data_IF_562873137402
#
_entry.id   IF_562873137402
#
_cell.length_a   1.000
_cell.length_b   1.000
_cell.length_c   1.000
_cell.angle_alpha   90.00
_cell.angle_beta   90.00
_cell.angle_gamma   90.00
#
_symmetry.space_group_name_H-M   'P 1'
#
loop_
_entity.id
_entity.type
_entity.pdbx_description
1 polymer ?
#
# COMPACT_ATOMS: atom_id res chain seq x y z
N UNK A 1 32.39 -24.46 -13.38
CA UNK A 1 32.15 -22.77 -14.30
C UNK A 1 30.42 -22.75 -13.24
N UNK A 2 31.00 -21.77 -12.44
CA UNK A 2 30.02 -21.58 -11.10
C UNK A 2 29.28 -20.68 -11.73
N UNK A 3 27.67 -20.67 -12.06
CA UNK A 3 26.45 -19.78 -12.24
C UNK A 3 26.60 -18.97 -11.19
N UNK A 4 26.88 -17.59 -11.62
CA UNK A 4 26.50 -16.50 -10.82
C UNK A 4 24.92 -16.30 -10.87
N UNK A 5 24.34 -17.07 -9.82
CA UNK A 5 23.31 -16.28 -9.58
C UNK A 5 22.94 -15.08 -9.19
N UNK A 6 22.57 -14.63 -10.19
CA UNK A 6 22.69 -12.61 -10.38
C UNK A 6 21.21 -12.73 -9.31
N UNK A 7 21.44 -12.57 -7.69
CA UNK A 7 20.31 -12.76 -7.05
C UNK A 7 19.80 -11.30 -7.56
N UNK A 8 18.69 -11.05 -8.08
CA UNK A 8 18.45 -10.01 -8.54
C UNK A 8 17.91 -9.57 -7.66
N UNK A 9 18.86 -8.05 -7.33
CA UNK A 9 18.78 -6.50 -6.36
C UNK A 9 17.70 -5.81 -6.72
N UNK A 10 17.01 -5.99 -8.07
CA UNK A 10 16.13 -5.55 -8.79
C UNK A 10 14.28 -5.93 -7.62
N UNK A 11 14.27 -6.95 -7.00
CA UNK A 11 13.24 -7.32 -6.26
C UNK A 11 12.90 -6.05 -5.24
N UNK A 12 13.73 -5.75 -4.93
CA UNK A 12 13.00 -4.63 -3.67
C UNK A 12 12.75 -3.26 -4.05
N UNK A 13 13.21 -2.57 -5.32
CA UNK A 13 12.84 -1.20 -6.30
C UNK A 13 11.24 -1.54 -7.31
N UNK A 14 11.65 -3.04 -7.21
CA UNK A 14 10.40 -3.47 -8.61
C UNK A 14 8.80 -3.44 -7.36
N UNK A 15 9.38 -4.21 -6.02
CA UNK A 15 7.89 -4.34 -5.75
C UNK A 15 7.79 -2.76 -4.90
N UNK A 16 8.23 -1.54 -4.78
CA UNK A 16 7.56 -0.34 -4.55
C UNK A 16 7.10 -0.17 -5.83
N UNK A 17 7.81 -0.34 -7.01
CA UNK A 17 6.73 0.24 -7.97
C UNK A 17 5.59 -0.49 -8.43
N UNK A 18 5.55 -2.09 -7.69
CA UNK A 18 4.00 -2.30 -7.88
C UNK A 18 3.09 -1.91 -6.77
N UNK A 19 3.96 -1.59 -5.50
CA UNK A 19 2.76 -1.28 -4.54
C UNK A 19 1.99 0.28 -5.08
N UNK A 20 2.68 1.01 -5.87
CA UNK A 20 2.79 1.99 -6.04
C UNK A 20 1.58 2.12 -7.54
N UNK A 21 1.90 1.41 -8.18
CA UNK A 21 0.75 0.64 -9.33
C UNK A 21 -0.64 0.60 -8.60
N UNK A 22 -0.40 -0.73 -7.56
CA UNK A 22 -1.59 -1.22 -7.47
C UNK A 22 -2.21 -0.51 -6.33
N UNK A 23 -2.06 1.04 -5.85
CA UNK A 23 -2.76 1.97 -5.53
C UNK A 23 -4.19 2.37 -6.25
N UNK A 24 -4.38 2.53 -7.42
CA UNK A 24 -5.39 2.28 -8.72
C UNK A 24 -6.04 1.12 -8.45
N UNK A 25 -5.51 -0.29 -7.74
CA UNK A 25 -5.72 -1.56 -8.91
C UNK A 25 -5.42 -2.29 -7.41
N UNK A 26 -6.20 -2.54 -6.75
CA UNK A 26 -6.34 -3.59 -5.40
C UNK A 26 -5.79 -5.05 -5.58
N UNK A 27 -6.52 -5.55 -6.58
CA UNK A 27 -5.58 -7.31 -6.55
C UNK A 27 -4.04 -7.18 -6.40
N UNK A 28 -3.11 -5.75 -7.29
CA UNK A 28 -1.69 -5.88 -7.47
C UNK A 28 -1.48 -5.79 -6.05
N UNK A 29 -2.23 -4.95 -4.96
CA UNK A 29 -1.91 -5.39 -3.72
C UNK A 29 -1.48 -6.35 -3.13
N UNK A 30 -2.44 -7.20 -2.92
CA UNK A 30 -2.56 -8.47 -2.47
C UNK A 30 -0.87 -9.44 -3.25
N UNK A 31 -1.15 -9.05 -4.62
CA UNK A 31 0.57 -9.87 -5.22
C UNK A 31 1.69 -9.10 -4.29
N UNK A 32 1.44 -7.99 -4.02
CA UNK A 32 2.72 -6.70 -3.65
C UNK A 32 2.54 -7.57 -1.98
N UNK A 33 1.88 -7.78 -1.53
CA UNK A 33 1.58 -7.95 -0.28
C UNK A 33 2.57 -9.17 -0.28
N UNK A 34 2.06 -10.38 -0.58
CA UNK A 34 2.40 -11.79 -0.89
C UNK A 34 3.45 -11.80 -1.17
N UNK A 35 3.89 -11.26 -2.20
CA UNK A 35 5.74 -11.22 -2.41
C UNK A 35 6.51 -10.86 -1.56
N UNK A 36 6.65 -9.23 -0.77
CA UNK A 36 6.84 -8.73 0.59
C UNK A 36 7.03 -10.29 1.40
N UNK A 37 6.00 -10.89 1.68
CA UNK A 37 5.85 -11.93 2.74
C UNK A 37 6.95 -12.35 2.54
N UNK A 38 6.62 -13.08 1.44
CA UNK A 38 7.82 -14.47 0.77
C UNK A 38 9.02 -14.00 0.93
N UNK A 39 9.52 -12.87 0.67
CA UNK A 39 10.77 -12.28 0.92
C UNK A 39 11.32 -11.79 2.19
N UNK A 40 10.69 -11.85 3.02
CA UNK A 40 11.25 -11.48 4.39
C UNK A 40 11.75 -12.06 5.29
N UNK A 41 12.32 -13.14 4.57
CA UNK A 41 12.76 -14.65 5.09
C UNK A 41 14.08 -14.91 4.07
N UNK A 42 14.41 -14.17 3.15
CA UNK A 42 15.20 -14.89 1.82
C UNK A 42 16.19 -13.90 1.93
N UNK A 43 15.96 -12.43 1.69
CA UNK A 43 16.63 -11.29 2.05
C UNK A 43 17.70 -10.90 2.76
N UNK A 44 18.89 -9.86 2.35
CA UNK A 44 20.08 -9.58 3.42
C UNK A 44 19.23 -8.45 4.31
N UNK A 45 19.92 -8.64 5.64
CA UNK A 45 19.27 -7.12 6.59
C UNK A 45 18.97 -5.70 5.75
N UNK A 46 19.20 -5.29 4.73
CA UNK A 46 18.29 -4.15 4.35
C UNK A 46 17.00 -4.83 3.13
N UNK A 47 17.32 -5.50 2.54
CA UNK A 47 16.30 -5.99 1.85
C UNK A 47 15.10 -6.45 2.73
N UNK A 48 15.34 -6.99 3.81
CA UNK A 48 14.63 -7.76 4.73
C UNK A 48 13.83 -6.01 5.44
N UNK A 49 14.10 -5.11 5.71
CA UNK A 49 13.56 -4.14 6.46
C UNK A 49 12.86 -3.43 5.26
N UNK A 50 12.90 -3.39 4.05
CA UNK A 50 11.98 -2.76 2.77
C UNK A 50 11.00 -3.87 2.95
N UNK A 51 10.86 -4.82 2.88
CA UNK A 51 9.98 -5.76 2.42
C UNK A 51 9.37 -5.65 3.51
N UNK A 52 9.57 -5.85 4.78
CA UNK A 52 8.58 -5.66 6.30
C UNK A 52 7.87 -4.58 5.83
N UNK A 53 8.43 -3.19 5.76
CA UNK A 53 7.79 -2.42 5.71
C UNK A 53 6.46 -2.15 4.19
N UNK A 54 7.28 -2.66 2.56
CA UNK A 54 6.35 -3.22 2.46
C UNK A 54 5.29 -3.57 2.59
N UNK A 55 5.17 -4.94 2.81
CA UNK A 55 3.96 -5.93 3.55
C UNK A 55 3.20 -5.26 4.29
N UNK A 56 3.71 -4.08 5.35
CA UNK A 56 3.05 -3.50 6.44
C UNK A 56 2.17 -2.22 5.44
N UNK A 57 2.76 -1.58 4.31
CA UNK A 57 1.68 -0.48 3.23
C UNK A 57 1.25 -1.43 2.75
N UNK A 58 1.24 -2.19 1.66
CA UNK A 58 0.57 -3.16 1.12
C UNK A 58 -1.17 -3.84 1.95
N UNK A 59 -0.48 -4.24 3.87
CA UNK A 59 -1.50 -4.58 4.34
C UNK A 59 -2.18 -3.26 4.86
N UNK A 60 -2.06 -1.93 5.59
CA UNK A 60 -2.68 -0.67 5.89
C UNK A 60 -3.25 -0.57 4.29
N UNK A 61 -2.84 -0.44 3.20
CA UNK A 61 -4.00 -0.03 2.05
C UNK A 61 -4.89 -1.44 2.14
N UNK A 62 -5.23 -2.39 1.96
CA UNK A 62 -6.18 -3.46 1.93
C UNK A 62 -7.53 -3.03 2.75
N UNK A 63 -6.60 -2.74 3.94
CA UNK A 63 -7.46 -2.46 5.27
C UNK A 63 -8.24 -0.95 5.01
N UNK A 64 -7.58 0.07 4.52
CA UNK A 64 -7.86 1.43 4.20
C UNK A 64 -9.09 0.74 3.37
N UNK A 65 -9.04 0.46 1.94
CA UNK A 65 -9.79 0.10 0.88
C UNK A 65 -10.54 -0.67 1.65
N UNK A 66 -10.56 -2.34 2.64
CA UNK A 66 -12.44 -2.89 2.94
C UNK A 66 -13.15 -1.86 3.67
N UNK A 67 -12.26 -0.30 4.45
CA UNK A 67 -13.12 0.30 5.35
C UNK A 67 -13.94 1.32 4.22
N UNK A 68 -13.30 1.65 3.14
CA UNK A 68 -13.66 2.65 2.12
C UNK A 68 -14.74 2.20 1.75
N UNK A 69 -14.69 0.74 1.00
CA UNK A 69 -15.98 -0.02 0.55
C UNK A 69 -17.20 -0.72 1.19
N UNK A 70 -16.77 -0.74 2.48
CA UNK A 70 -17.65 -0.88 3.43
C UNK A 70 -18.69 0.27 3.89
N UNK A 71 -17.88 1.36 3.97
CA UNK A 71 -18.59 2.79 4.21
C UNK A 71 -19.68 2.83 2.83
N UNK A 72 -19.13 2.90 1.67
CA UNK A 72 -19.55 2.80 0.54
C UNK A 72 -20.99 1.77 0.34
N UNK A 73 -20.83 0.49 0.35
CA UNK A 73 -21.77 -0.34 0.41
C UNK A 73 -22.82 -0.16 1.55
N UNK A 74 -22.37 0.06 2.64
CA UNK A 74 -23.37 0.38 3.69
C UNK A 74 -24.47 1.54 3.30
N UNK A 75 -23.50 3.15 2.48
CA UNK A 75 -24.29 3.66 1.73
C UNK A 75 -25.33 4.42 1.16
N UNK A 76 -24.50 2.78 0.14
CA UNK A 76 -25.79 2.63 -1.26
C UNK A 76 -26.77 1.87 -0.60
N UNK A 77 -26.72 0.88 0.46
CA UNK A 77 -27.76 -0.28 1.23
C UNK A 77 -28.80 1.10 1.47
N UNK A 78 -28.27 1.79 2.40
CA UNK A 78 -29.36 3.00 2.58
C UNK A 78 -30.20 3.84 2.08
N UNK A 79 -29.77 4.06 1.16
CA UNK A 79 -29.99 4.84 -0.31
C UNK A 79 -31.33 4.38 -0.63
N UNK A 80 -31.48 2.56 -0.11
CA UNK A 80 -32.79 1.88 -1.04
C UNK A 80 -33.93 2.73 -0.32
N UNK A 81 -35.19 3.25 -1.41
CA UNK A 81 -36.22 3.66 -0.91
C UNK A 81 -36.60 4.77 -0.01
N UNK A 82 -35.07 5.59 -0.06
CA UNK A 82 -35.21 7.04 0.00
C UNK A 82 -35.69 7.98 -0.74
N UNK A 83 -36.20 9.42 -0.22
CA UNK A 83 -36.46 10.56 -0.96
C UNK A 83 -35.20 11.09 -1.45
N UNK A 84 -35.60 11.75 -2.49
CA UNK A 84 -34.30 12.95 -3.02
C UNK A 84 -33.83 13.69 -2.28
N UNK A 85 -34.46 14.03 -1.01
CA UNK A 85 -33.44 15.18 -0.33
C UNK A 85 -32.47 14.43 0.75
N UNK A 86 -33.07 13.12 1.03
CA UNK A 86 -32.03 12.20 1.78
C UNK A 86 -30.91 11.53 0.72
N UNK A 87 -31.21 11.32 -0.35
CA UNK A 87 -30.50 10.70 -1.23
C UNK A 87 -29.29 11.98 -1.34
N UNK A 88 -29.75 13.18 -1.90
CA UNK A 88 -28.93 13.91 -1.92
C UNK A 88 -27.53 14.16 -0.53
N UNK A 89 -28.19 13.87 0.78
CA UNK A 89 -27.27 14.60 1.87
C UNK A 89 -26.54 12.73 1.52
N UNK A 90 -26.99 11.62 1.73
CA UNK A 90 -26.06 10.90 1.18
C UNK A 90 -25.08 10.48 0.58
N UNK A 91 -25.27 11.37 -0.88
CA UNK A 91 -24.53 11.39 -1.84
C UNK A 91 -23.06 12.06 -1.33
N UNK A 92 -23.56 12.94 -0.46
CA UNK A 92 -22.69 14.58 -0.28
C UNK A 92 -21.55 13.85 0.71
N UNK A 93 -22.30 12.97 1.17
CA UNK A 93 -20.87 11.54 2.34
C UNK A 93 -20.57 11.11 1.66
N UNK A 94 -20.85 10.01 0.57
CA UNK A 94 -20.13 9.41 -0.04
C UNK A 94 -19.05 9.89 -1.01
N UNK A 95 -19.40 11.62 -1.51
CA UNK A 95 -18.07 12.17 -1.75
C UNK A 95 -17.13 12.70 -0.74
N UNK A 96 -17.40 13.25 0.33
CA UNK A 96 -16.29 13.55 1.44
C UNK A 96 -15.41 12.55 1.63
N UNK A 97 -16.89 10.69 1.98
CA UNK A 97 -15.92 9.77 2.26
C UNK A 97 -14.36 9.27 1.50
N UNK A 98 -15.14 9.22 0.06
CA UNK A 98 -13.87 9.44 -1.05
C UNK A 98 -12.98 9.97 -0.87
N UNK A 99 -13.59 11.67 -1.02
CA UNK A 99 -12.11 12.66 -0.60
C UNK A 99 -11.26 12.52 0.52
N UNK A 100 -11.56 11.72 1.92
CA UNK A 100 -10.99 11.51 3.06
C UNK A 100 -10.18 10.42 2.60
N UNK A 101 -10.67 9.30 1.86
CA UNK A 101 -9.70 8.03 1.59
C UNK A 101 -8.99 8.18 0.49
N UNK A 102 -8.45 9.78 -0.12
CA UNK A 102 -7.52 10.18 -0.93
C UNK A 102 -5.98 10.47 0.56
N UNK A 103 -6.13 10.78 1.20
CA UNK A 103 -5.59 10.87 2.06
C UNK A 103 -4.36 10.16 2.87
N UNK A 104 -5.27 9.03 2.86
CA UNK A 104 -4.15 7.66 3.33
C UNK A 104 -3.93 7.04 2.24
N UNK A 105 -4.30 7.11 1.18
CA UNK A 105 -3.44 6.66 0.05
C UNK A 105 -2.33 7.42 -0.55
N UNK A 106 -2.35 8.66 -0.45
CA UNK A 106 -1.40 9.52 -0.77
C UNK A 106 -0.27 9.62 -0.24
N UNK A 107 -0.33 9.41 1.25
CA UNK A 107 0.25 9.17 2.76
C UNK A 107 0.99 7.67 2.14
N UNK A 108 0.49 6.44 1.94
CA UNK A 108 0.75 5.49 1.36
C UNK A 108 2.00 5.48 0.23
N UNK A 109 1.43 6.42 -0.74
CA UNK A 109 2.24 6.98 -2.19
C UNK A 109 3.44 7.74 -1.67
N UNK A 110 3.43 8.60 -1.23
CA UNK A 110 4.79 8.97 -0.47
C UNK A 110 5.79 8.46 0.16
N UNK A 111 5.13 7.27 1.08
CA UNK A 111 6.29 6.26 1.41
C UNK A 111 6.63 5.30 0.44
N UNK A 112 5.82 4.90 -0.58
CA UNK A 112 6.35 3.93 -1.48
C UNK A 112 7.75 4.44 -2.70
N UNK A 113 7.66 5.62 -2.89
CA UNK A 113 8.39 6.88 -3.52
C UNK A 113 9.68 6.98 -2.78
N UNK A 114 9.80 7.31 -1.16
CA UNK A 114 10.38 7.71 -0.31
C UNK A 114 11.48 6.47 -0.13
N UNK A 115 10.67 4.70 -0.14
CA UNK A 115 11.02 3.83 0.14
C UNK A 115 11.72 2.66 -1.55
N UNK A 116 11.27 3.65 -2.59
CA UNK A 116 11.67 3.35 -3.77
C UNK A 116 13.03 4.26 -4.16
N UNK A 117 13.58 5.09 -3.64
CA UNK A 117 14.66 6.14 -3.35
C UNK A 117 15.71 6.23 -2.52
N UNK A 118 15.49 5.29 -1.00
CA UNK A 118 16.68 4.39 -0.97
C UNK A 118 17.04 3.03 -0.91
N UNK A 119 15.84 2.61 -1.67
CA UNK A 119 15.99 0.99 -2.11
C UNK A 119 17.10 1.29 -3.19
N UNK A 120 17.35 2.56 -4.05
CA UNK A 120 18.25 2.40 -4.88
C UNK A 120 19.62 2.74 -4.77
N UNK A 121 19.48 3.39 -3.23
CA UNK A 121 20.51 3.89 -2.31
C UNK A 121 20.94 2.31 -1.64
N UNK A 122 20.23 1.53 -1.63
CA UNK A 122 20.93 0.14 -0.63
C UNK A 122 21.15 0.31 0.40
N UNK A 123 20.13 1.63 0.93
CA UNK A 123 19.71 2.13 2.84
C UNK A 123 19.30 1.19 3.55
N UNK A 124 19.52 0.70 4.53
CA UNK A 124 18.62 0.11 5.53
C UNK A 124 17.72 1.02 5.96
N UNK A 125 16.49 0.30 6.48
CA UNK A 125 15.40 1.12 6.94
C UNK A 125 15.49 1.10 8.57
N UNK A 126 16.19 2.07 9.61
CA UNK A 126 15.62 2.15 10.94
C UNK A 126 14.89 0.98 11.63
N UNK A 127 13.72 1.79 11.27
CA UNK A 127 12.79 1.32 11.72
C UNK A 127 11.52 0.92 10.90
N UNK A 128 11.69 -0.42 9.99
CA UNK A 128 10.43 -0.66 9.32
C UNK A 128 8.91 -0.93 9.85
N UNK A 129 8.98 -1.01 11.14
CA UNK A 129 8.09 -0.86 12.07
C UNK A 129 6.94 0.72 12.48
N UNK A 130 7.71 1.61 12.17
CA UNK A 130 7.09 3.42 12.37
C UNK A 130 6.31 3.16 11.44
N UNK A 131 5.64 4.20 11.36
CA UNK A 131 4.91 5.38 10.65
C UNK A 131 5.67 6.04 9.43
N UNK A 132 6.81 6.07 9.48
CA UNK A 132 8.44 6.88 9.05
C UNK A 132 9.30 6.28 8.36
N UNK A 133 9.76 6.63 7.43
CA UNK A 133 11.02 5.81 6.70
C UNK A 133 12.09 6.86 6.58
N UNK A 134 12.87 6.30 7.44
CA UNK A 134 14.17 6.67 8.06
C UNK A 134 15.34 5.77 7.84
N UNK A 135 16.59 6.33 7.44
CA UNK A 135 17.80 5.36 6.55
C UNK A 135 18.33 5.34 8.43
N UNK A 136 19.67 4.34 8.35
CA UNK A 136 20.22 4.35 9.73
C UNK A 136 21.59 5.02 8.79
#
# INVERSE_FOLDING_TARGET
>A
MIEAVVKKTGGVPSNYAIILFGLLFFPIQIVAMLFAKRRLHEGDDWERSHYQMQYRSAAAYLVIEAAVFGIKAATLFLMHGKISAEVTSLRTWLVFTTFAGYVPLAWLAIRCVRGLFLAGAKTPLVNPRSYTIWPR
#
